data_IF_894290378786
#
_entry.id   IF_894290378786
#
_cell.length_a   1.000
_cell.length_b   1.000
_cell.length_c   1.000
_cell.angle_alpha   90.00
_cell.angle_beta   90.00
_cell.angle_gamma   90.00
#
_symmetry.space_group_name_H-M   'P 1'
#
loop_
_entity.id
_entity.type
_entity.pdbx_description
1 polymer ?
#
# COMPACT_ATOMS: atom_id res chain seq x y z
N UNK A 1 -18.38 -19.10 3.29
CA UNK A 1 -17.92 -17.90 4.21
C UNK A 1 -18.07 -16.70 4.16
N UNK A 2 -18.47 -15.45 4.66
CA UNK A 2 -18.31 -14.05 4.41
C UNK A 2 -16.94 -13.35 3.63
N UNK A 3 -17.47 -12.70 2.83
CA UNK A 3 -16.59 -12.08 1.83
C UNK A 3 -15.68 -11.51 2.60
N UNK A 4 -14.19 -11.14 3.18
CA UNK A 4 -13.57 -10.58 3.61
C UNK A 4 -13.96 -9.08 3.18
N UNK A 5 -14.52 -8.32 3.67
CA UNK A 5 -14.88 -7.39 3.05
C UNK A 5 -14.16 -6.26 4.19
N UNK A 6 -13.33 -5.69 4.13
CA UNK A 6 -12.38 -4.32 4.77
C UNK A 6 -13.53 -3.55 5.41
N UNK A 7 -14.57 -2.88 4.26
CA UNK A 7 -15.65 -2.01 5.02
C UNK A 7 -16.49 -2.19 6.09
N UNK A 8 -16.92 -3.83 5.98
CA UNK A 8 -17.08 -4.55 7.18
C UNK A 8 -17.11 -4.86 8.48
N UNK A 9 -15.40 -4.45 8.70
CA UNK A 9 -14.84 -4.96 9.74
C UNK A 9 -14.28 -3.90 10.54
N UNK A 10 -14.60 -4.28 11.82
CA UNK A 10 -14.85 -3.17 13.03
C UNK A 10 -13.43 -2.71 12.92
N UNK A 11 -13.65 -1.34 13.78
CA UNK A 11 -12.58 -0.08 14.29
C UNK A 11 -12.51 1.20 13.67
N UNK A 12 -11.58 2.06 13.92
CA UNK A 12 -11.25 2.90 13.17
C UNK A 12 -10.33 3.28 12.25
N UNK A 13 -10.78 4.30 11.05
CA UNK A 13 -9.87 4.57 10.36
C UNK A 13 -8.74 5.29 10.49
N UNK A 14 -7.26 4.43 10.30
CA UNK A 14 -6.03 5.17 10.84
C UNK A 14 -5.54 5.51 9.67
N UNK A 15 -4.81 6.62 9.42
CA UNK A 15 -4.03 7.28 8.32
C UNK A 15 -2.51 6.83 8.92
N UNK A 16 -2.40 6.20 7.61
CA UNK A 16 -0.48 6.18 7.65
C UNK A 16 0.34 5.44 6.46
N UNK A 17 1.36 6.26 6.59
CA UNK A 17 2.63 5.75 5.60
C UNK A 17 3.37 4.62 5.77
N UNK A 18 3.90 3.80 4.83
CA UNK A 18 4.40 2.41 4.87
C UNK A 18 5.80 2.85 4.38
N UNK A 19 6.35 3.31 4.04
CA UNK A 19 7.45 3.76 3.30
C UNK A 19 8.10 5.32 3.53
N UNK A 20 9.33 5.27 4.74
CA UNK A 20 9.51 6.33 4.91
C UNK A 20 11.14 6.20 5.45
N UNK A 21 12.46 7.12 4.81
CA UNK A 21 13.65 6.95 5.41
C UNK A 21 14.13 8.36 5.65
N UNK A 22 14.92 8.48 7.32
CA UNK A 22 15.29 9.16 7.72
C UNK A 22 16.99 9.46 7.58
N UNK A 23 17.37 10.11 8.27
CA UNK A 23 19.38 10.41 8.17
C UNK A 23 19.43 9.31 8.94
N UNK A 24 18.64 8.29 9.57
CA UNK A 24 19.46 6.74 9.93
C UNK A 24 19.45 6.08 8.67
N UNK A 25 19.43 6.51 7.42
CA UNK A 25 19.82 5.77 6.17
C UNK A 25 20.19 6.82 5.20
N UNK A 26 19.71 7.45 4.10
CA UNK A 26 19.80 8.27 2.81
C UNK A 26 18.58 9.34 3.01
N UNK A 27 17.54 9.41 3.62
CA UNK A 27 16.65 10.34 4.00
C UNK A 27 17.43 11.58 4.54
N UNK A 28 16.85 12.77 4.34
CA UNK A 28 17.59 14.15 4.81
C UNK A 28 16.68 14.37 5.93
N UNK A 29 15.73 13.61 6.14
CA UNK A 29 14.82 14.48 7.90
C UNK A 29 14.81 13.50 8.81
N UNK A 30 15.30 14.37 9.67
CA UNK A 30 15.54 13.23 11.09
C UNK A 30 14.15 12.74 11.51
N UNK A 31 14.59 11.68 12.55
CA UNK A 31 13.06 11.09 12.86
C UNK A 31 12.22 11.88 13.70
N UNK A 32 12.49 12.94 14.01
CA UNK A 32 11.77 14.15 14.64
C UNK A 32 10.72 15.02 13.71
N UNK A 33 11.94 15.21 13.32
CA UNK A 33 11.00 16.00 11.75
C UNK A 33 10.24 15.35 10.89
N UNK A 34 10.44 14.11 10.73
CA UNK A 34 9.35 13.21 10.13
C UNK A 34 8.18 13.29 10.88
N UNK A 35 8.07 13.10 12.21
CA UNK A 35 6.90 13.16 12.56
C UNK A 35 6.29 14.48 12.96
N UNK A 36 7.47 15.34 13.11
CA UNK A 36 6.31 16.67 12.95
C UNK A 36 5.99 17.08 11.43
N UNK A 37 6.66 16.42 10.44
CA UNK A 37 5.66 16.76 9.01
C UNK A 37 4.44 15.64 8.68
N UNK A 38 4.76 14.42 8.90
CA UNK A 38 3.36 13.59 9.05
C UNK A 38 2.19 13.82 10.25
N UNK A 39 2.72 14.86 11.51
CA UNK A 39 1.65 15.06 12.57
C UNK A 39 1.09 16.76 11.93
N UNK A 40 1.55 16.73 10.95
CA UNK A 40 0.81 18.54 10.72
C UNK A 40 -0.21 17.56 9.45
N UNK A 41 0.28 16.64 8.66
CA UNK A 41 -0.77 16.20 8.01
C UNK A 41 -1.98 15.20 8.43
N UNK A 42 -1.93 15.02 9.97
CA UNK A 42 -2.67 14.44 10.49
C UNK A 42 -3.03 12.65 10.13
N UNK A 43 -1.39 12.82 10.21
CA UNK A 43 -1.17 10.89 10.11
C UNK A 43 -1.53 10.51 11.72
N UNK A 44 -1.91 9.01 11.68
CA UNK A 44 -2.10 8.20 12.82
C UNK A 44 -0.63 7.79 12.90
N UNK A 45 -0.10 6.79 12.01
CA UNK A 45 1.13 6.35 12.03
C UNK A 45 2.05 6.30 10.65
N UNK A 46 3.31 6.08 11.14
CA UNK A 46 4.61 6.43 10.02
C UNK A 46 5.36 5.07 10.70
N UNK A 47 5.75 4.64 9.16
CA UNK A 47 6.72 3.52 9.19
C UNK A 47 8.07 3.84 9.01
N UNK A 48 9.11 3.79 10.32
CA UNK A 48 10.27 4.24 9.50
C UNK A 48 11.00 2.70 8.78
N UNK A 49 11.42 3.00 7.64
CA UNK A 49 11.61 1.84 7.08
C UNK A 49 13.30 2.12 6.06
N UNK A 50 13.70 2.76 6.98
CA UNK A 50 15.94 3.37 6.99
C UNK A 50 16.17 2.04 6.36
N UNK A 51 16.99 2.14 5.24
CA UNK A 51 17.70 1.11 4.34
C UNK A 51 18.89 -0.16 5.10
N UNK A 52 18.33 -1.23 5.01
CA UNK A 52 18.93 -2.75 6.23
C UNK A 52 18.69 -1.88 7.64
N UNK A 53 18.34 -0.94 8.34
CA UNK A 53 18.46 -0.39 9.16
C UNK A 53 17.19 -0.08 10.51
N UNK A 54 17.23 -0.88 11.51
CA UNK A 54 16.00 -1.06 12.11
C UNK A 54 16.17 0.43 13.14
N UNK A 55 15.49 1.47 12.49
CA UNK A 55 15.49 3.19 13.49
C UNK A 55 14.29 2.86 13.93
N UNK A 56 14.96 3.25 15.46
CA UNK A 56 14.39 3.24 17.11
C UNK A 56 14.04 4.83 17.68
N UNK A 57 12.72 4.85 17.22
CA UNK A 57 11.94 6.38 17.70
C UNK A 57 12.61 6.82 19.02
N UNK A 58 13.14 8.31 18.93
CA UNK A 58 13.38 8.91 20.55
C UNK A 58 11.81 8.71 21.13
N UNK A 59 11.69 8.14 22.22
CA UNK A 59 10.87 8.45 23.05
C UNK A 59 10.30 9.59 23.61
N UNK A 60 8.75 9.58 23.36
CA UNK A 60 8.26 11.00 24.10
C UNK A 60 7.93 11.66 23.18
N UNK A 61 7.94 11.52 20.93
CA UNK A 61 7.71 12.40 20.44
C UNK A 61 6.00 12.77 20.30
N UNK A 62 5.78 13.65 19.97
CA UNK A 62 4.66 14.11 19.31
C UNK A 62 3.93 14.12 18.28
N UNK A 63 2.92 13.24 17.90
CA UNK A 63 2.94 13.20 16.48
C UNK A 63 2.07 11.96 16.14
N UNK A 64 2.60 11.15 14.84
CA UNK A 64 1.75 10.10 14.34
C UNK A 64 2.79 8.85 15.44
N UNK A 65 2.29 7.73 15.67
CA UNK A 65 2.87 6.68 16.12
C UNK A 65 4.45 5.87 15.15
N UNK A 66 5.53 6.13 15.55
CA UNK A 66 6.49 5.77 14.39
C UNK A 66 6.49 4.16 14.94
N UNK A 67 6.62 2.96 13.89
CA UNK A 67 6.45 2.05 13.72
C UNK A 67 7.96 1.40 13.14
N UNK A 68 8.35 0.51 13.33
CA UNK A 68 10.06 -0.02 13.29
C UNK A 68 9.52 -1.14 11.75
N UNK A 69 10.32 -0.30 10.47
CA UNK A 69 10.42 -1.24 9.41
C UNK A 69 11.57 -1.18 9.04
N UNK A 70 11.62 -1.97 7.80
CA UNK A 70 12.99 -2.10 7.16
C UNK A 70 12.85 -2.09 5.62
N UNK A 71 13.67 -1.34 5.02
CA UNK A 71 13.58 -1.19 3.15
C UNK A 71 14.93 -2.20 3.39
N UNK A 72 14.94 -3.54 2.42
CA UNK A 72 16.15 -4.16 2.18
C UNK A 72 16.22 -3.89 0.56
N UNK A 73 17.63 -3.27 0.30
CA UNK A 73 17.23 -3.10 -1.28
C UNK A 73 18.67 -3.82 -1.92
N UNK A 74 18.68 -4.79 -2.81
CA UNK A 74 19.46 -5.55 -3.56
C UNK A 74 19.35 -5.57 -4.77
N UNK A 75 20.44 -6.31 -5.42
CA UNK A 75 19.91 -6.78 -7.04
C UNK A 75 20.21 -8.26 -7.25
N UNK A 76 19.35 -8.91 -7.98
CA UNK A 76 18.99 -9.96 -8.90
C UNK A 76 19.60 -10.56 -10.11
N UNK A 77 20.62 -10.53 -10.62
CA UNK A 77 21.20 -11.00 -12.08
C UNK A 77 21.29 -8.98 -11.99
N UNK A 78 19.95 -8.77 -13.01
CA UNK A 78 19.96 -7.50 -13.72
C UNK A 78 18.95 -6.52 -13.55
N UNK A 79 18.23 -6.72 -12.32
CA UNK A 79 17.41 -6.25 -11.63
C UNK A 79 17.01 -5.88 -10.13
N UNK A 80 17.14 -4.64 -9.70
CA UNK A 80 16.88 -3.77 -8.77
C UNK A 80 15.89 -4.39 -8.15
N UNK A 81 15.84 -4.62 -6.54
CA UNK A 81 14.78 -4.96 -5.81
C UNK A 81 14.93 -4.70 -4.80
N UNK A 82 13.50 -3.73 -4.37
CA UNK A 82 13.64 -2.86 -2.95
C UNK A 82 12.28 -4.06 -2.38
N UNK A 83 12.30 -4.15 -0.84
CA UNK A 83 11.98 -4.72 0.05
C UNK A 83 11.42 -3.89 1.35
N UNK A 84 10.25 -3.31 0.93
CA UNK A 84 9.75 -2.89 2.48
C UNK A 84 9.39 -3.87 3.56
N UNK A 85 9.83 -3.85 4.37
CA UNK A 85 9.81 -5.14 5.89
C UNK A 85 8.74 -4.37 6.98
N UNK A 86 7.80 -4.89 7.13
CA UNK A 86 6.89 -4.10 8.34
C UNK A 86 6.81 -4.68 9.60
N UNK A 87 6.90 -3.90 10.68
CA UNK A 87 6.95 -4.25 12.02
C UNK A 87 8.39 -5.07 12.03
N UNK A 88 9.55 -5.08 11.74
CA UNK A 88 10.25 -6.01 12.13
C UNK A 88 11.32 -5.75 13.76
N UNK A 89 11.19 -7.24 14.26
CA UNK A 89 11.31 -7.17 15.91
C UNK A 89 13.15 -6.96 16.17
N UNK A 90 14.07 -7.20 14.96
CA UNK A 90 15.16 -6.96 14.63
C UNK A 90 16.16 -6.47 13.05
N UNK A 91 17.02 -5.87 13.25
CA UNK A 91 18.01 -5.68 11.80
C UNK A 91 18.61 -6.96 11.61
N UNK A 92 18.78 -6.91 10.11
CA UNK A 92 19.28 -7.98 9.30
C UNK A 92 20.49 -7.37 8.53
N UNK A 93 22.05 -8.35 9.09
CA UNK A 93 23.01 -7.43 8.29
C UNK A 93 22.72 -7.79 6.80
N UNK A 94 23.14 -6.49 6.26
CA UNK A 94 23.19 -6.50 5.14
C UNK A 94 24.25 -7.25 3.82
N UNK A 95 23.37 -8.36 2.90
CA UNK A 95 24.24 -9.69 1.98
C UNK A 95 23.75 -9.22 0.56
N UNK A 96 24.33 -9.85 -0.26
CA UNK A 96 24.16 -10.41 -1.64
C UNK A 96 23.19 -11.32 -1.34
N UNK A 97 21.87 -11.40 -2.06
CA UNK A 97 21.43 -12.22 -2.51
C UNK A 97 21.32 -13.28 -3.43
N UNK A 98 21.21 -14.81 -4.01
CA UNK A 98 21.08 -15.26 -5.35
C UNK A 98 19.56 -15.55 -5.70
N UNK A 99 18.90 -15.68 -5.08
CA UNK A 99 17.75 -15.90 -4.95
C UNK A 99 16.32 -14.81 -4.17
N UNK A 100 15.09 -14.80 -4.31
CA UNK A 100 14.26 -13.92 -3.76
C UNK A 100 13.78 -15.04 -2.58
N UNK A 101 14.37 -16.61 -2.39
CA UNK A 101 13.78 -17.40 -1.50
C UNK A 101 14.60 -17.12 -0.20
N UNK A 102 16.28 -16.72 -0.23
CA UNK A 102 17.13 -16.28 0.67
C UNK A 102 16.71 -14.89 1.21
N UNK A 103 15.86 -14.30 0.75
CA UNK A 103 14.95 -12.64 1.25
C UNK A 103 14.35 -13.18 2.61
N UNK A 104 13.11 -14.68 2.17
CA UNK A 104 12.74 -14.98 2.85
C UNK A 104 13.14 -15.57 4.20
N UNK A 105 13.95 -16.67 3.92
CA UNK A 105 14.80 -16.82 4.82
C UNK A 105 15.26 -16.15 5.59
N UNK A 106 15.85 -15.14 5.35
CA UNK A 106 16.43 -14.28 6.35
C UNK A 106 15.61 -13.61 7.05
N UNK A 107 14.19 -13.05 6.63
CA UNK A 107 13.55 -12.45 7.19
C UNK A 107 12.50 -13.25 8.47
N UNK A 108 12.36 -15.07 7.88
CA UNK A 108 12.09 -16.20 8.49
C UNK A 108 10.81 -15.96 9.74
N UNK A 109 9.94 -14.50 9.39
CA UNK A 109 8.72 -14.71 10.09
C UNK A 109 7.57 -13.85 9.15
N UNK A 110 6.69 -15.37 9.38
CA UNK A 110 5.43 -14.88 8.75
C UNK A 110 4.37 -13.78 8.74
N UNK A 111 4.78 -13.14 10.11
CA UNK A 111 4.08 -11.84 10.39
C UNK A 111 4.71 -11.15 10.06
N UNK A 112 5.73 -10.57 9.57
CA UNK A 112 6.83 -9.21 8.67
C UNK A 112 5.80 -9.36 7.50
N UNK A 113 5.08 -8.30 6.66
CA UNK A 113 4.52 -8.10 5.54
C UNK A 113 5.28 -7.61 4.92
N UNK A 114 6.16 -8.38 3.82
CA UNK A 114 6.98 -7.92 2.86
C UNK A 114 6.42 -7.62 1.55
N UNK A 115 6.81 -6.26 1.24
CA UNK A 115 6.32 -5.37 0.26
C UNK A 115 7.42 -5.32 -0.28
N UNK A 116 6.68 -5.80 -2.34
CA UNK A 116 7.58 -5.14 -3.55
C UNK A 116 7.54 -3.92 -3.67
N UNK A 117 8.44 -2.34 -3.04
CA UNK A 117 8.60 -1.29 -3.34
C UNK A 117 8.65 -1.17 -5.07
N UNK A 118 8.00 0.39 -5.17
CA UNK A 118 8.22 0.48 -6.43
C UNK A 118 8.73 0.37 -7.62
N UNK A 119 7.87 -0.93 -8.13
CA UNK A 119 8.41 -2.10 -8.99
C UNK A 119 8.78 -1.39 -10.31
N UNK A 120 7.97 -0.11 -10.89
CA UNK A 120 8.09 0.60 -11.98
C UNK A 120 9.65 1.36 -12.13
N UNK A 121 9.66 2.11 -11.45
CA UNK A 121 11.17 2.89 -10.99
C UNK A 121 12.34 1.68 -10.55
N UNK A 122 12.44 0.57 -9.75
CA UNK A 122 13.34 -0.49 -10.13
C UNK A 122 13.47 -1.26 -10.94
N UNK A 123 12.57 -0.99 -12.28
CA UNK A 123 12.64 -2.18 -13.06
C UNK A 123 12.25 -3.23 -13.26
N UNK A 124 11.78 -3.75 -12.05
CA UNK A 124 11.48 -4.77 -11.85
C UNK A 124 9.70 -5.05 -12.31
N UNK A 125 9.91 -6.90 -13.45
CA UNK A 125 8.98 -6.60 -13.83
C UNK A 125 8.07 -7.30 -13.42
N UNK A 126 6.90 -6.95 -13.78
CA UNK A 126 5.35 -7.76 -12.98
C UNK A 126 5.15 -9.44 -12.90
N UNK A 127 6.11 -10.32 -14.20
CA UNK A 127 6.53 -11.48 -13.43
C UNK A 127 7.28 -11.94 -12.11
N UNK A 128 7.65 -10.94 -11.71
CA UNK A 128 8.06 -11.01 -10.40
C UNK A 128 7.24 -11.24 -9.02
N UNK A 129 6.21 -10.26 -8.96
CA UNK A 129 4.69 -10.53 -8.10
C UNK A 129 4.31 -12.13 -9.08
N UNK A 130 4.27 -12.34 -9.90
CA UNK A 130 3.78 -14.02 -10.47
C UNK A 130 4.57 -14.81 -9.85
N UNK A 131 5.79 -15.01 -10.00
CA UNK A 131 7.00 -16.22 -9.98
C UNK A 131 6.92 -16.30 -7.92
N UNK A 132 6.85 -15.36 -7.52
CA UNK A 132 7.32 -15.36 -5.79
C UNK A 132 5.77 -14.53 -5.34
N UNK A 133 5.80 -16.24 -4.35
CA UNK A 133 4.14 -16.11 -3.41
C UNK A 133 4.70 -15.84 -2.69
N UNK A 134 5.58 -14.37 -2.82
CA UNK A 134 6.28 -13.90 -1.27
C UNK A 134 5.92 -12.46 -0.47
N UNK A 135 5.75 -11.56 -1.74
CA UNK A 135 5.37 -10.39 -1.50
C UNK A 135 3.86 -10.69 -0.70
N UNK A 136 3.33 -9.83 0.53
CA UNK A 136 2.52 -9.84 0.83
C UNK A 136 1.37 -8.22 0.11
N UNK A 137 1.82 -7.54 -0.31
CA UNK A 137 2.07 -6.32 -1.12
C UNK A 137 2.69 -5.89 -2.34
N UNK A 138 2.36 -4.63 -3.35
CA UNK A 138 3.40 -4.03 -3.77
C UNK A 138 2.71 -2.58 -3.51
N UNK A 139 3.75 -1.77 -3.91
CA UNK A 139 3.24 -0.31 -3.94
C UNK A 139 2.46 -0.13 -5.41
N UNK A 140 1.53 -0.01 -5.28
CA UNK A 140 0.41 0.41 -6.37
C UNK A 140 1.04 2.24 -6.84
N UNK A 141 1.37 2.87 -5.84
CA UNK A 141 1.69 4.14 -5.89
C UNK A 141 3.05 4.60 -4.96
N UNK A 142 3.81 5.15 -5.54
CA UNK A 142 5.11 5.59 -4.70
C UNK A 142 5.17 7.49 -5.31
N UNK A 143 5.59 8.12 -4.43
CA UNK A 143 5.12 9.69 -4.19
C UNK A 143 7.07 10.01 -5.33
N UNK A 144 7.64 9.62 -4.33
CA UNK A 144 9.15 10.16 -4.43
C UNK A 144 9.64 9.53 -5.90
N UNK A 145 9.19 8.34 -6.18
CA UNK A 145 9.49 8.00 -8.11
C UNK A 145 8.30 8.36 -9.04
N UNK A 146 7.08 9.34 -8.17
CA UNK A 146 6.35 9.92 -9.10
C UNK A 146 6.62 11.27 -9.75
N UNK A 147 7.42 11.89 -8.60
CA UNK A 147 7.81 13.43 -8.18
C UNK A 147 9.11 13.72 -9.07
N UNK A 148 10.11 12.27 -8.64
CA UNK A 148 11.25 12.25 -9.16
C UNK A 148 11.43 12.00 -10.93
N UNK A 149 11.02 11.20 -11.59
CA UNK A 149 10.76 11.01 -12.83
C UNK A 149 9.88 10.10 -13.42
N UNK A 150 8.48 10.96 -12.90
CA UNK A 150 6.88 9.82 -13.16
C UNK A 150 6.86 8.13 -13.77
N UNK A 151 7.22 7.53 -12.53
CA UNK A 151 7.69 6.20 -12.41
C UNK A 151 6.72 6.02 -11.10
N UNK A 152 5.85 6.51 -10.76
CA UNK A 152 5.27 5.85 -9.61
C UNK A 152 4.29 5.16 -9.37
N UNK A 153 3.71 5.19 -10.58
CA UNK A 153 2.11 3.89 -10.81
C UNK A 153 3.01 2.62 -11.36
N UNK A 154 2.29 1.61 -10.49
CA UNK A 154 2.61 0.26 -10.35
C UNK A 154 1.17 -0.46 -10.70
N UNK A 155 0.02 -0.25 -10.69
CA UNK A 155 -0.93 -1.01 -10.99
C UNK A 155 -0.46 -2.13 -12.14
N UNK A 156 -0.21 -2.13 -13.38
CA UNK A 156 -0.33 -3.17 -14.34
C UNK A 156 0.68 -4.56 -13.90
N UNK A 157 1.96 -3.70 -12.69
CA UNK A 157 2.39 -4.73 -12.04
C UNK A 157 1.75 -5.77 -11.19
N UNK A 158 0.33 -4.91 -10.30
CA UNK A 158 -0.56 -5.13 -9.48
C UNK A 158 -1.23 -6.31 -9.78
N UNK A 159 -2.04 -5.97 -11.13
CA UNK A 159 -2.97 -6.75 -11.97
C UNK A 159 -2.46 -7.92 -12.64
N UNK A 160 -1.04 -7.85 -13.58
CA UNK A 160 -0.91 -9.05 -13.75
C UNK A 160 -0.29 -10.83 -12.87
N UNK A 161 0.02 -9.87 -11.45
CA UNK A 161 0.02 -10.90 -10.30
C UNK A 161 -1.87 -11.48 -10.09
N UNK A 162 -2.31 -10.31 -10.04
CA UNK A 162 -3.75 -10.49 -9.45
C UNK A 162 -4.40 -11.82 -10.47
N UNK A 163 -4.30 -11.51 -11.91
CA UNK A 163 -4.77 -11.97 -13.33
C UNK A 163 -4.38 -13.56 -13.32
N UNK A 164 -2.66 -13.64 -12.57
CA UNK A 164 -2.13 -15.26 -12.42
C UNK A 164 -2.97 -15.60 -11.26
N UNK A 165 -3.67 -15.41 -10.34
CA UNK A 165 -4.26 -15.92 -9.32
C UNK A 165 -3.37 -15.61 -7.92
N UNK A 166 -2.61 -14.77 -7.93
CA UNK A 166 -1.82 -14.30 -6.92
C UNK A 166 -2.90 -13.86 -5.86
N UNK A 167 -2.85 -13.50 -4.13
CA UNK A 167 -3.52 -12.70 -4.00
C UNK A 167 -2.41 -11.79 -2.98
N UNK A 168 -2.13 -10.79 -3.68
CA UNK A 168 -1.36 -9.82 -3.49
C UNK A 168 -1.82 -8.59 -3.48
N UNK A 169 -1.74 -7.66 -2.14
CA UNK A 169 -2.65 -6.21 -1.92
C UNK A 169 -1.33 -5.14 -2.43
N UNK A 170 -2.41 -3.89 -2.28
CA UNK A 170 -1.49 -2.87 -3.08
C UNK A 170 -1.49 -1.72 -1.70
N UNK A 171 -0.13 -1.02 -1.68
CA UNK A 171 0.04 0.04 -1.07
C UNK A 171 0.60 1.14 -1.50
N UNK A 172 0.17 2.18 -0.98
CA UNK A 172 0.13 3.72 -1.89
C UNK A 172 1.23 4.16 -0.55
N UNK A 173 2.21 4.74 -0.66
CA UNK A 173 3.38 5.03 -0.22
C UNK A 173 4.20 6.63 -1.00
N UNK A 174 4.95 7.23 0.27
CA UNK A 174 5.05 8.15 0.01
C UNK A 174 7.27 7.99 -0.37
N UNK A 175 7.41 7.07 0.32
CA UNK A 175 9.13 6.67 0.05
C UNK A 175 10.01 8.11 0.12
N UNK A 176 9.06 8.34 1.30
CA UNK A 176 10.15 9.93 1.82
C UNK A 176 11.34 10.03 2.16
N UNK A 177 12.09 10.58 1.22
CA UNK A 177 13.99 11.09 1.36
C UNK A 177 13.73 12.42 1.89
N UNK A 178 13.01 13.25 1.22
CA UNK A 178 12.82 15.28 1.57
C UNK A 178 11.27 15.66 2.22
N UNK A 179 11.11 16.91 2.42
CA UNK A 179 9.95 17.24 2.81
C UNK A 179 9.02 17.22 1.79
N UNK A 180 9.09 17.38 -0.14
CA UNK A 180 8.37 17.52 -0.82
C UNK A 180 7.49 16.35 -0.84
N UNK A 181 8.31 15.00 -0.62
CA UNK A 181 7.46 14.01 -0.90
C UNK A 181 6.83 13.50 -0.11
N UNK A 182 6.48 13.93 1.28
CA UNK A 182 5.67 13.89 2.41
C UNK A 182 3.99 14.00 1.68
N UNK A 183 3.30 12.97 2.23
CA UNK A 183 1.78 13.05 1.71
C UNK A 183 0.85 12.93 0.88
N UNK A 184 2.02 12.92 -0.51
CA UNK A 184 1.54 12.27 -1.57
C UNK A 184 0.78 10.86 -2.24
N UNK A 185 0.95 9.99 -1.08
CA UNK A 185 0.14 8.87 -0.76
C UNK A 185 0.55 7.91 0.50
N UNK A 186 -1.14 7.19 0.68
CA UNK A 186 -0.65 6.35 1.86
C UNK A 186 -2.15 5.39 2.10
N UNK A 187 -1.87 4.50 3.15
CA UNK A 187 -2.88 3.68 3.12
C UNK A 187 -3.65 4.09 4.57
N UNK A 188 -5.28 3.92 4.26
CA UNK A 188 -6.44 4.37 5.36
C UNK A 188 -6.60 2.76 5.65
N UNK A 189 -5.58 2.43 7.10
CA UNK A 189 -5.99 1.13 7.81
C UNK A 189 -7.58 0.63 8.76
N UNK A 190 -8.38 -0.24 8.72
CA UNK A 190 -9.03 -0.35 9.74
C UNK A 190 -8.51 -0.76 11.02
N UNK A 191 -8.15 -0.28 12.03
CA UNK A 191 -7.57 -1.11 13.21
C UNK A 191 -8.64 -1.11 14.39
N UNK A 192 -8.33 -1.28 15.35
CA UNK A 192 -9.27 -1.68 16.54
C UNK A 192 -9.05 -0.56 17.61
N UNK A 193 -8.02 -0.11 17.37
CA UNK A 193 -6.73 1.20 18.07
C UNK A 193 -5.62 1.65 17.72
N UNK A 194 -5.21 2.80 17.82
CA UNK A 194 -4.11 3.22 17.26
C UNK A 194 -2.79 2.54 18.25
N UNK A 195 -2.97 1.57 18.08
CA UNK A 195 -1.48 1.04 18.88
C UNK A 195 -0.80 0.13 17.05
N UNK A 196 0.69 -0.67 17.84
CA UNK A 196 1.83 -0.96 16.78
C UNK A 196 0.83 -2.57 16.32
N UNK A 197 0.71 -2.93 17.27
CA UNK A 197 -0.35 -4.22 17.48
C UNK A 197 -1.46 -4.28 16.75
N UNK A 198 -2.48 -3.62 16.98
CA UNK A 198 -3.48 -3.51 16.49
C UNK A 198 -3.40 -3.00 14.93
N UNK A 199 -2.69 -1.61 14.04
CA UNK A 199 -2.38 -1.66 13.48
C UNK A 199 -1.41 -2.63 12.62
N UNK A 200 -0.49 -3.37 12.97
CA UNK A 200 0.02 -4.47 12.15
C UNK A 200 -1.05 -5.66 11.95
N UNK A 201 -2.02 -6.12 12.92
CA UNK A 201 -2.58 -7.00 12.74
C UNK A 201 -3.52 -6.97 11.87
N UNK A 202 -4.09 -5.53 11.78
CA UNK A 202 -5.08 -5.15 10.15
C UNK A 202 -4.76 -5.20 9.18
N UNK A 203 -3.23 -5.19 9.19
CA UNK A 203 -2.23 -4.54 7.91
C UNK A 203 -2.05 -5.93 7.76
N UNK A 204 -1.81 -7.33 8.34
CA UNK A 204 -1.92 -8.60 8.14
C UNK A 204 -2.95 -9.47 7.47
N UNK A 205 -4.50 -8.42 7.87
CA UNK A 205 -5.34 -8.77 7.25
C UNK A 205 -6.07 -8.55 5.83
N UNK A 206 -5.11 -7.90 5.21
CA UNK A 206 -5.78 -7.01 3.76
C UNK A 206 -7.05 -6.04 4.45
N UNK A 207 -6.68 -5.06 6.31
CA UNK A 207 -7.55 -4.27 7.00
C UNK A 207 -7.24 -3.20 6.11
N UNK A 208 -7.74 -2.93 4.78
CA UNK A 208 -7.07 -1.37 4.62
C UNK A 208 -7.55 -1.23 3.08
N UNK A 209 -7.42 0.22 2.66
CA UNK A 209 -7.16 0.68 1.44
C UNK A 209 -6.18 1.86 1.21
N UNK A 210 -5.76 2.03 -0.19
CA UNK A 210 -4.71 2.98 -0.49
C UNK A 210 -5.08 4.32 -0.97
N UNK A 211 -4.59 5.42 -0.93
CA UNK A 211 -5.32 6.93 -1.51
C UNK A 211 -3.87 7.89 -1.51
N UNK A 212 -4.27 8.12 -2.69
CA UNK A 212 -3.63 10.12 -2.26
C UNK A 212 -4.78 10.97 -2.42
N UNK A 213 -6.08 10.69 -1.41
CA UNK A 213 -6.47 12.01 -1.00
C UNK A 213 -7.97 11.11 -1.30
N UNK A 214 -8.45 10.48 -2.23
CA UNK A 214 -9.84 10.19 -2.67
C UNK A 214 -10.04 8.95 -0.79
N UNK A 215 -11.06 9.32 -0.24
CA UNK A 215 -12.00 8.15 0.56
C UNK A 215 -12.85 7.36 -0.33
N UNK A 216 -12.38 5.96 0.14
CA UNK A 216 -13.75 5.08 0.00
C UNK A 216 -14.62 4.75 0.99
N UNK A 217 -15.37 5.37 1.54
CA UNK A 217 -16.35 4.66 2.57
C UNK A 217 -16.85 3.41 2.73
N UNK A 218 -17.36 3.10 1.22
CA UNK A 218 -18.07 1.65 1.66
C UNK A 218 -17.92 0.98 0.24
N UNK A 219 -18.17 -0.37 0.18
CA UNK A 219 -18.13 -1.08 -0.87
C UNK A 219 -19.14 -2.27 -0.60
N UNK A 220 -19.85 -2.34 -1.10
CA UNK A 220 -20.97 -3.64 -0.70
C UNK A 220 -21.20 -4.14 -1.67
N UNK A 221 -22.06 -5.69 -1.45
CA UNK A 221 -22.49 -6.72 -2.66
C UNK A 221 -23.76 -6.98 -2.19
N UNK A 222 -24.78 -7.04 -3.41
CA UNK A 222 -25.83 -7.47 -3.21
C UNK A 222 -26.32 -8.30 -4.22
N UNK A 223 -26.35 -9.82 -4.18
CA UNK A 223 -26.76 -10.72 -5.84
C UNK A 223 -25.59 -10.39 -6.53
N UNK A 224 -26.12 -9.64 -7.79
CA UNK A 224 -25.39 -9.32 -8.94
C UNK A 224 -24.40 -8.08 -8.95
N UNK A 225 -24.99 -7.37 -8.24
CA UNK A 225 -24.92 -5.37 -7.67
C UNK A 225 -23.41 -5.52 -7.00
N UNK A 226 -22.65 -4.40 -7.18
CA UNK A 226 -21.73 -3.70 -6.39
C UNK A 226 -22.13 -2.50 -6.01
N UNK A 227 -21.86 -1.53 -4.93
CA UNK A 227 -22.57 -0.55 -4.59
C UNK A 227 -21.40 0.00 -3.82
N UNK A 228 -20.23 1.30 -4.11
CA UNK A 228 -19.33 2.11 -3.83
C UNK A 228 -19.75 3.38 -3.45
N UNK A 229 -19.81 4.09 -2.17
CA UNK A 229 -19.75 4.94 -2.01
C UNK A 229 -18.49 5.58 -1.67
N UNK A 230 -18.35 7.22 -1.96
CA UNK A 230 -16.68 7.42 -1.64
C UNK A 230 -17.18 8.89 -1.23
N UNK A 231 -15.77 9.63 -1.39
CA UNK A 231 -15.53 11.05 -1.23
C UNK A 231 -15.76 11.75 -3.01
N UNK A 232 -16.42 12.67 -2.86
CA UNK A 232 -16.59 13.50 -4.01
C UNK A 232 -15.59 12.99 -5.10
N UNK A 233 -15.69 12.59 -6.34
CA UNK A 233 -15.14 11.91 -7.49
C UNK A 233 -15.75 12.16 -9.13
N UNK A 234 -14.64 11.95 -10.28
CA UNK A 234 -15.46 11.99 -11.20
C UNK A 234 -15.82 10.69 -11.73
N UNK A 235 -15.01 9.64 -11.41
CA UNK A 235 -14.78 8.11 -11.43
C UNK A 235 -14.61 7.44 -10.96
N UNK A 236 -15.64 6.31 -11.16
CA UNK A 236 -15.45 5.16 -10.33
C UNK A 236 -15.20 4.21 -11.22
N UNK A 237 -14.20 3.06 -10.77
CA UNK A 237 -13.60 1.93 -11.92
C UNK A 237 -13.97 0.93 -10.90
N UNK A 238 -14.99 -0.39 -11.00
CA UNK A 238 -15.16 -1.13 -10.73
C UNK A 238 -13.83 -2.47 -11.61
N UNK A 239 -12.66 -3.10 -10.98
CA UNK A 239 -11.82 -4.01 -11.95
C UNK A 239 -11.79 -5.54 -10.88
N UNK A 240 -11.82 -6.21 -12.22
CA UNK A 240 -11.53 -7.72 -12.03
C UNK A 240 -10.52 -8.90 -12.91
N UNK A 241 -10.29 -9.45 -13.19
CA UNK A 241 -9.57 -10.25 -14.16
C UNK A 241 -9.91 -10.07 -15.54
N UNK A 242 -8.96 -10.26 -16.00
CA UNK A 242 -8.75 -9.78 -17.65
C UNK A 242 -9.81 -9.13 -18.24
N UNK A 243 -10.66 -8.77 -18.91
CA UNK A 243 -11.18 -7.90 -19.41
C UNK A 243 -12.82 -7.54 -18.44
N UNK A 244 -12.87 -8.11 -18.07
CA UNK A 244 -13.85 -8.10 -16.83
C UNK A 244 -13.94 -6.74 -16.26
N UNK A 245 -14.52 -5.81 -15.98
CA UNK A 245 -14.95 -4.59 -15.24
C UNK A 245 -16.04 -3.55 -15.09
N UNK A 246 -16.30 -2.49 -15.20
CA UNK A 246 -17.02 -1.02 -15.58
C UNK A 246 -16.47 0.11 -15.06
N UNK A 247 -16.60 1.23 -15.68
CA UNK A 247 -16.30 2.22 -15.23
C UNK A 247 -17.51 2.90 -15.55
N UNK A 248 -17.84 4.40 -14.73
CA UNK A 248 -18.71 4.99 -14.49
C UNK A 248 -18.05 6.22 -14.55
N UNK A 249 -18.24 7.56 -15.34
CA UNK A 249 -17.93 8.38 -15.27
C UNK A 249 -18.75 9.74 -15.32
N UNK A 250 -18.52 11.04 -14.90
CA UNK A 250 -19.50 11.83 -14.56
C UNK A 250 -18.68 13.05 -14.86
N UNK A 251 -19.39 14.21 -15.43
CA UNK A 251 -19.31 15.73 -15.62
C UNK A 251 -19.15 16.52 -14.50
N UNK A 252 -20.49 15.70 -13.35
CA UNK A 252 -20.13 16.81 -12.09
C UNK A 252 -19.21 15.95 -11.18
N UNK A 253 -18.74 16.06 -9.84
CA UNK A 253 -18.68 14.90 -8.74
C UNK A 253 -19.77 14.04 -8.07
N UNK A 254 -19.64 13.16 -7.90
CA UNK A 254 -20.58 11.97 -7.24
C UNK A 254 -20.01 11.20 -6.33
N UNK A 255 -20.60 10.95 -5.59
CA UNK A 255 -19.76 10.11 -4.20
C UNK A 255 -20.16 8.70 -3.98
N UNK A 256 -21.52 8.33 -5.15
CA UNK A 256 -21.51 6.84 -5.20
C UNK A 256 -21.99 6.61 -6.46
N UNK A 257 -21.92 4.95 -6.70
CA UNK A 257 -22.29 4.77 -8.02
C UNK A 257 -22.74 3.44 -7.75
N UNK A 258 -23.40 2.37 -8.29
CA UNK A 258 -23.88 1.10 -8.50
C UNK A 258 -24.03 0.20 -9.70
N UNK A 259 -22.88 -0.64 -9.70
CA UNK A 259 -22.67 -1.12 -11.01
C UNK A 259 -23.55 -2.92 -10.69
N UNK A 260 -24.24 -3.41 -12.01
CA UNK A 260 -24.32 -4.54 -12.01
C UNK A 260 -23.72 -5.52 -12.79
N UNK A 261 -23.02 -6.81 -12.81
CA UNK A 261 -22.92 -7.65 -13.43
C UNK A 261 -23.83 -8.77 -13.62
N UNK A 262 -23.59 -9.41 -15.09
CA UNK A 262 -24.57 -10.55 -15.72
C UNK A 262 -23.54 -11.71 -15.33
N UNK A 263 -22.53 -11.35 -15.25
CA UNK A 263 -21.50 -12.51 -14.33
C UNK A 263 -20.89 -12.42 -13.06
N UNK A 264 -20.51 -13.97 -12.50
CA UNK A 264 -19.73 -13.62 -11.49
C UNK A 264 -18.32 -12.98 -11.85
N UNK A 265 -17.72 -11.84 -11.04
CA UNK A 265 -16.09 -12.01 -11.04
C UNK A 265 -15.66 -12.19 -10.19
N UNK A 266 -14.46 -12.37 -10.30
CA UNK A 266 -13.58 -13.73 -9.33
C UNK A 266 -12.64 -12.91 -7.87
N UNK A 267 -13.04 -11.52 -8.25
CA UNK A 267 -12.18 -10.33 -7.48
C UNK A 267 -12.81 -9.10 -7.68
N UNK A 268 -13.19 -8.44 -6.68
CA UNK A 268 -13.78 -6.82 -7.03
C UNK A 268 -12.66 -5.83 -6.99
N UNK A 269 -11.94 -5.10 -7.65
CA UNK A 269 -11.21 -3.85 -6.87
C UNK A 269 -11.73 -2.81 -7.51
N UNK A 270 -11.97 -1.86 -6.79
CA UNK A 270 -12.37 -0.25 -6.89
C UNK A 270 -11.49 0.50 -7.16
N UNK A 271 -11.35 1.81 -7.95
CA UNK A 271 -10.60 2.92 -8.05
C UNK A 271 -11.59 4.07 -7.68
N UNK A 272 -11.41 5.28 -6.92
CA UNK A 272 -12.10 6.26 -6.94
C UNK A 272 -11.09 7.19 -7.56
N UNK A 273 -11.75 8.23 -8.70
CA UNK A 273 -10.38 9.12 -9.48
C UNK A 273 -11.17 10.18 -9.03
N UNK A 274 -10.52 11.19 -8.52
CA UNK A 274 -11.35 12.59 -8.47
C UNK A 274 -11.17 13.33 -9.55
N UNK A 275 -11.35 15.25 -9.18
CA UNK A 275 -10.99 15.97 -10.24
C UNK A 275 -9.74 16.10 -11.03
N UNK A 276 -8.54 15.47 -9.83
CA UNK A 276 -7.60 15.88 -10.01
C UNK A 276 -6.40 14.92 -10.62
N UNK A 277 -7.34 13.99 -10.70
CA UNK A 277 -6.75 12.23 -11.09
C UNK A 277 -6.02 11.52 -10.18
N UNK A 278 -6.08 11.98 -8.69
CA UNK A 278 -5.92 11.39 -7.79
C UNK A 278 -6.79 10.06 -7.32
N UNK A 279 -5.97 9.21 -6.82
CA UNK A 279 -6.66 8.05 -7.14
C UNK A 279 -6.67 7.19 -5.75
N UNK A 280 -7.87 6.64 -5.48
CA UNK A 280 -7.81 5.68 -4.23
C UNK A 280 -8.13 4.01 -4.91
N UNK A 281 -7.26 3.17 -4.19
CA UNK A 281 -7.56 1.89 -4.63
C UNK A 281 -7.63 0.99 -3.13
N UNK A 282 -9.15 0.28 -3.73
CA UNK A 282 -9.18 -0.67 -2.79
C UNK A 282 -8.67 -2.08 -2.68
N UNK A 283 -8.14 -3.11 -1.76
CA UNK A 283 -7.46 -4.27 -1.82
C UNK A 283 -8.48 -5.24 -2.64
N UNK A 284 -8.55 -6.32 -3.84
CA UNK A 284 -9.14 -7.24 -4.14
C UNK A 284 -9.79 -8.01 -2.77
N UNK A 285 -11.74 -7.60 -3.29
CA UNK A 285 -12.63 -8.56 -2.49
C UNK A 285 -12.88 -9.72 -3.13
N UNK A 286 -12.16 -10.50 -2.81
CA UNK A 286 -12.25 -12.06 -3.43
C UNK A 286 -14.34 -12.81 -3.47
N UNK A 287 -14.44 -12.87 -4.30
CA UNK A 287 -15.51 -13.60 -4.26
C UNK A 287 -15.54 -15.08 -3.63
#
# INVERSE_FOLDING_TARGET
MAKSNVFNAPGVWLKGNTHTHSTESDGVLTVEQISEEYGKLGYDFVFLTDHWKRTVPPAGLKGPLLLPGIELHFTLKDDIYHVVCLGVKQAWPMRNFRSLAQVVEMVNDKNVPMILAHPYWSGSPSYTLIKGDIFFATEVYNTCCDINIAKGLSAVHWDDALRAGRRVFAVAADDTHRQGHVGGGWVMVRAKAKTEKSILDAIRRGNFYSTQGPIIENVAFKGNKVSVSCSPVRRINVISRGPSGATFISKTNITSHEFEFKHPLPYVRIECVDAHGKTAWSNPIWA
#
